data_IF_874534131636
#
_entry.id   IF_874534131636
#
_cell.length_a   1.000
_cell.length_b   1.000
_cell.length_c   1.000
_cell.angle_alpha   90.00
_cell.angle_beta   90.00
_cell.angle_gamma   90.00
#
_symmetry.space_group_name_H-M   'P 1'
#
loop_
_entity.id
_entity.type
_entity.pdbx_description
1 polymer ?
#
# COMPACT_ATOMS: atom_id res chain seq x y z
N UNK A 1 -1.09 6.03 4.39
CA UNK A 1 -2.39 6.50 3.81
C UNK A 1 -2.19 7.32 3.33
N UNK A 2 -3.69 8.68 3.77
CA UNK A 2 -3.86 10.03 3.15
C UNK A 2 -2.32 10.36 2.44
N UNK A 3 -1.61 11.21 2.86
CA UNK A 3 -0.42 11.37 2.68
C UNK A 3 0.67 10.76 1.80
N UNK A 4 0.53 10.03 1.56
CA UNK A 4 0.97 8.85 0.16
C UNK A 4 -0.02 9.20 -0.92
N UNK A 5 -1.04 9.14 -0.64
CA UNK A 5 -2.10 9.42 -2.12
C UNK A 5 -2.42 10.89 -2.64
N UNK A 6 -2.09 11.74 -1.30
CA UNK A 6 -2.40 12.63 -1.73
C UNK A 6 -0.78 13.65 -2.46
N UNK A 7 0.21 12.94 -2.20
CA UNK A 7 1.13 13.55 -2.52
C UNK A 7 1.57 12.44 -3.83
N UNK A 8 0.41 11.88 -4.41
CA UNK A 8 0.80 10.90 -5.52
C UNK A 8 2.02 9.72 -5.18
N UNK A 9 2.23 9.59 -4.27
CA UNK A 9 3.29 8.35 -4.00
C UNK A 9 3.02 6.92 -5.04
N UNK A 10 4.16 5.96 -5.78
CA UNK A 10 3.64 5.18 -6.09
C UNK A 10 3.55 4.03 -5.23
N UNK A 11 4.10 3.92 -4.14
CA UNK A 11 4.49 3.00 -3.16
C UNK A 11 4.12 3.00 -1.67
N UNK A 12 3.77 2.56 -0.57
CA UNK A 12 3.28 2.87 0.73
C UNK A 12 4.04 1.44 1.31
N UNK A 13 4.97 1.67 1.74
CA UNK A 13 6.33 0.50 1.99
C UNK A 13 5.21 0.35 3.75
N UNK A 14 5.25 -0.91 4.10
CA UNK A 14 4.67 -1.06 5.79
C UNK A 14 4.60 -2.41 5.98
N UNK A 15 4.95 -2.57 7.00
CA UNK A 15 5.14 -4.34 8.04
C UNK A 15 3.58 -4.12 8.52
N UNK A 16 2.92 -3.40 8.97
CA UNK A 16 1.55 -3.54 9.76
C UNK A 16 0.80 -4.36 8.08
N UNK A 17 0.73 -5.25 8.78
CA UNK A 17 -0.15 -6.38 8.17
C UNK A 17 -1.82 -6.91 8.60
N UNK A 18 -1.54 -6.39 10.05
CA UNK A 18 -3.13 -6.12 11.09
C UNK A 18 -4.03 -5.14 10.65
N UNK A 19 -3.40 -3.88 9.94
CA UNK A 19 -4.16 -2.98 9.89
C UNK A 19 -4.05 -2.51 8.63
N UNK A 20 -3.21 -2.46 7.90
CA UNK A 20 -2.34 -1.48 6.53
C UNK A 20 -2.46 -2.35 5.47
N UNK A 21 -1.28 -3.11 5.72
CA UNK A 21 -1.24 -4.45 4.48
C UNK A 21 -1.49 -5.40 4.62
N UNK A 22 -2.97 -5.57 5.43
CA UNK A 22 -4.11 -6.39 5.76
C UNK A 22 -4.97 -6.56 4.01
N UNK A 23 -4.90 -7.79 3.68
CA UNK A 23 -5.41 -8.27 2.27
C UNK A 23 -6.95 -7.67 2.66
N UNK A 24 -7.60 -7.64 3.64
CA UNK A 24 -9.19 -7.37 3.48
C UNK A 24 -8.82 -6.03 3.79
N UNK A 25 -8.04 -5.26 4.65
CA UNK A 25 -7.99 -3.77 4.62
C UNK A 25 -7.48 -3.38 3.23
N UNK A 26 -6.56 -3.69 2.39
CA UNK A 26 -6.31 -2.78 1.38
C UNK A 26 -7.37 -2.37 0.44
N UNK A 27 -8.28 -2.95 0.04
CA UNK A 27 -9.12 -3.21 -1.05
C UNK A 27 -10.72 -1.78 -0.78
N UNK A 28 -10.51 -1.68 1.07
CA UNK A 28 -11.61 -0.66 1.42
C UNK A 28 -10.48 0.48 1.36
N UNK A 29 -8.77 0.51 1.48
CA UNK A 29 -8.31 1.53 1.77
C UNK A 29 -8.37 2.20 0.06
N UNK A 30 -8.18 1.68 -1.03
CA UNK A 30 -7.99 1.99 -1.99
C UNK A 30 -9.20 2.52 -2.87
N UNK A 31 -10.44 1.53 -2.35
CA UNK A 31 -11.66 2.44 -2.88
C UNK A 31 -11.83 3.90 -1.59
N UNK A 32 -11.51 4.01 -0.70
CA UNK A 32 -11.72 5.16 -0.07
C UNK A 32 -11.19 6.08 -0.68
N UNK A 33 -9.21 6.20 -0.93
CA UNK A 33 -8.94 6.76 -1.96
C UNK A 33 -9.41 7.42 -3.40
N UNK A 34 -9.92 6.07 -3.57
CA UNK A 34 -10.52 6.40 -5.09
C UNK A 34 -11.88 7.71 -5.16
N UNK A 35 -12.84 6.98 -4.05
CA UNK A 35 -13.66 7.62 -4.11
C UNK A 35 -13.62 9.46 -3.31
N UNK A 36 -12.60 9.56 -3.04
CA UNK A 36 -12.01 11.23 -2.12
C UNK A 36 -11.09 11.58 -3.92
N UNK A 37 -11.39 10.96 -5.34
CA UNK A 37 -10.79 11.40 -6.11
C UNK A 37 -9.26 11.49 -6.16
N UNK A 38 -7.91 10.51 -5.24
CA UNK A 38 -6.96 10.30 -5.06
C UNK A 38 -6.18 8.64 -6.22
N UNK A 39 -5.36 8.79 -6.33
CA UNK A 39 -4.80 7.59 -6.62
C UNK A 39 -4.06 6.25 -5.74
N UNK A 40 -5.18 5.82 -5.35
CA UNK A 40 -4.28 5.07 -4.10
C UNK A 40 -3.06 4.69 -4.18
N UNK A 41 -2.11 4.42 -3.39
CA UNK A 41 -0.76 3.74 -3.46
C UNK A 41 -0.75 2.60 -3.10
N UNK A 42 -0.03 1.94 -4.06
CA UNK A 42 0.48 0.52 -3.86
C UNK A 42 0.94 0.21 -2.56
N UNK A 43 -0.15 -0.65 -1.76
CA UNK A 43 0.07 -1.05 -0.26
C UNK A 43 0.72 -1.89 -0.22
N UNK A 44 2.28 -2.11 0.63
CA UNK A 44 2.44 -3.47 0.04
C UNK A 44 4.07 -3.13 0.96
N UNK A 45 4.35 -4.78 1.65
CA UNK A 45 5.59 -4.72 2.46
C UNK A 45 6.56 -4.42 1.57
N UNK A 46 8.39 -4.35 2.08
CA UNK A 46 9.46 -4.22 1.15
C UNK A 46 9.74 -5.50 0.94
N UNK A 47 9.19 -6.79 1.76
CA UNK A 47 10.01 -7.93 0.84
C UNK A 47 8.63 -8.27 -0.37
N UNK A 48 7.87 -8.13 -0.26
CA UNK A 48 6.62 -7.59 -1.54
C UNK A 48 7.12 -7.18 -2.58
N UNK A 49 7.21 -5.50 -2.42
CA UNK A 49 7.82 -4.89 -3.12
C UNK A 49 9.10 -5.45 -4.41
N UNK A 50 10.48 -6.03 -2.94
CA UNK A 50 11.84 -6.51 -3.66
C UNK A 50 11.44 -7.75 -4.25
N UNK A 51 10.42 -8.59 -4.24
CA UNK A 51 10.11 -9.68 -4.95
C UNK A 51 11.67 -10.64 -3.57
N UNK A 52 11.27 -12.16 -4.23
CA UNK A 52 12.22 -13.53 -3.37
C UNK A 52 13.49 -13.41 -4.12
N UNK A 53 14.29 -12.06 -4.16
CA UNK A 53 15.78 -12.32 -4.13
C UNK A 53 16.19 -12.42 -2.38
N UNK A 54 15.85 -12.97 -2.76
CA UNK A 54 16.84 -13.97 -1.29
C UNK A 54 18.23 -14.55 -2.11
N UNK A 55 19.44 -13.94 -2.53
CA UNK A 55 20.78 -14.09 -2.65
C UNK A 55 21.03 -15.11 -1.44
N UNK A 56 21.39 -16.44 -1.31
CA UNK A 56 21.45 -17.21 -0.10
C UNK A 56 23.27 -16.10 -0.33
#
# INVERSE_FOLDING_TARGET
>A
IAIAAVHGADYLLTWNCKHIANARQRPIIEAICEASGYRPPVICTPEELLGDHYVD
#
